data_IF_690663668723
#
_entry.id   IF_690663668723
#
_cell.length_a   1.000
_cell.length_b   1.000
_cell.length_c   1.000
_cell.angle_alpha   90.00
_cell.angle_beta   90.00
_cell.angle_gamma   90.00
#
_symmetry.space_group_name_H-M   'P 1'
#
loop_
_entity.id
_entity.type
_entity.pdbx_description
1 polymer ?
#
# COMPACT_ATOMS: atom_id res chain seq x y z
N UNK A 1 4.83 -3.33 -11.59
CA UNK A 1 4.51 -1.93 -10.80
C UNK A 1 3.76 -1.32 -11.51
N UNK A 2 3.07 -0.81 -10.68
CA UNK A 2 1.25 -0.29 -10.53
C UNK A 2 1.25 0.77 -11.91
N UNK A 3 2.16 1.67 -12.65
CA UNK A 3 2.32 2.57 -13.31
C UNK A 3 1.20 3.95 -13.11
N UNK A 4 1.47 4.28 -11.89
CA UNK A 4 0.85 5.40 -10.84
C UNK A 4 2.04 5.91 -10.31
N UNK A 5 1.27 7.59 -10.05
CA UNK A 5 2.16 8.55 -9.75
C UNK A 5 2.55 7.58 -8.00
N UNK A 6 3.64 7.83 -7.36
CA UNK A 6 4.14 7.78 -5.58
C UNK A 6 3.11 8.22 -4.70
N UNK A 7 2.30 8.96 -4.99
CA UNK A 7 1.53 9.94 -4.02
C UNK A 7 -0.56 9.08 -4.02
N UNK A 8 -0.40 9.19 -5.24
CA UNK A 8 -1.18 7.61 -5.08
C UNK A 8 -1.17 6.17 -4.47
N UNK A 9 -0.31 5.99 -4.12
CA UNK A 9 0.14 4.58 -3.34
C UNK A 9 0.20 5.28 -2.03
N UNK A 10 1.10 6.54 -1.53
CA UNK A 10 0.24 6.71 -0.15
C UNK A 10 -1.14 7.57 -0.21
N UNK A 11 -1.57 7.89 -0.82
CA UNK A 11 -3.19 7.67 -0.83
C UNK A 11 -3.58 6.42 -0.40
N UNK A 12 -3.58 5.38 -1.07
CA UNK A 12 -3.92 4.06 -0.81
C UNK A 12 -3.82 3.78 0.64
N UNK A 13 -2.46 3.72 1.47
CA UNK A 13 -2.31 3.27 2.35
C UNK A 13 -2.70 4.44 3.36
N UNK A 14 -2.99 5.89 3.29
CA UNK A 14 -4.05 6.27 4.21
C UNK A 14 -5.42 5.88 4.44
N UNK A 15 -5.63 5.34 3.39
CA UNK A 15 -7.11 4.81 2.79
C UNK A 15 -7.24 3.27 3.72
N UNK A 16 -6.13 2.85 4.37
CA UNK A 16 -6.29 1.33 5.02
C UNK A 16 -5.79 0.26 3.57
N UNK A 17 -6.13 0.72 2.37
CA UNK A 17 -5.77 -0.51 1.64
C UNK A 17 -4.70 -0.90 0.98
N UNK A 18 -3.41 -0.45 1.78
CA UNK A 18 -2.31 -0.94 1.50
C UNK A 18 -1.14 -0.59 2.82
N UNK A 19 -1.21 -1.86 3.26
CA UNK A 19 0.24 -1.42 4.22
C UNK A 19 1.40 -1.02 4.48
N UNK A 20 1.24 0.44 4.95
CA UNK A 20 2.83 1.10 4.97
C UNK A 20 3.39 1.31 6.39
N UNK A 21 4.92 0.93 6.59
CA UNK A 21 5.40 0.93 7.42
C UNK A 21 6.61 2.42 7.28
N UNK A 22 6.66 3.06 8.36
CA UNK A 22 7.06 4.54 8.39
C UNK A 22 8.59 3.88 8.63
N UNK A 23 9.93 4.97 8.00
CA UNK A 23 11.01 4.55 8.35
C UNK A 23 11.09 6.17 9.51
N UNK A 24 12.20 5.97 10.23
CA UNK A 24 13.00 7.14 11.04
C UNK A 24 13.08 8.30 10.49
N UNK A 25 12.83 8.30 9.05
CA UNK A 25 12.71 9.52 8.12
C UNK A 25 11.61 9.91 7.75
N UNK A 26 10.60 9.43 8.05
CA UNK A 26 9.16 9.54 7.73
C UNK A 26 8.66 9.08 6.38
N UNK A 27 10.04 8.40 5.21
CA UNK A 27 9.41 7.56 4.14
C UNK A 27 8.29 6.91 4.90
N UNK A 28 7.46 6.14 3.65
CA UNK A 28 7.10 5.08 3.62
C UNK A 28 7.48 4.00 3.03
N UNK A 29 7.64 2.73 3.38
CA UNK A 29 7.64 1.28 2.93
C UNK A 29 6.52 0.37 3.09
N UNK A 30 6.51 -0.51 1.54
CA UNK A 30 5.61 -1.29 1.33
C UNK A 30 5.86 -2.72 1.31
N UNK A 31 4.73 -3.87 2.00
CA UNK A 31 5.49 -5.08 1.96
C UNK A 31 5.62 -5.87 0.93
N UNK A 32 6.55 -6.30 0.04
CA UNK A 32 6.95 -6.91 -1.55
C UNK A 32 5.61 -7.71 -1.65
N UNK A 33 5.05 -8.54 -0.70
CA UNK A 33 3.73 -9.45 -1.06
C UNK A 33 2.63 -9.00 -1.43
N UNK A 34 2.14 -7.75 -0.48
CA UNK A 34 1.57 -7.29 -0.97
C UNK A 34 0.84 -6.83 -1.87
N UNK A 35 2.44 -5.79 -2.29
CA UNK A 35 2.11 -5.06 -3.91
C UNK A 35 2.63 -6.07 -4.80
N UNK A 36 3.13 -7.02 -4.79
CA UNK A 36 3.01 -8.45 -5.64
C UNK A 36 1.25 -8.84 -5.91
N UNK A 37 1.05 -9.19 -5.02
CA UNK A 37 -0.75 -10.01 -4.97
C UNK A 37 -1.29 -9.02 -5.41
N UNK A 38 -1.27 -7.66 -5.24
CA UNK A 38 -2.21 -6.57 -5.81
C UNK A 38 -2.32 -6.70 -7.45
N UNK A 39 -0.85 -6.57 -7.66
CA UNK A 39 -0.39 -6.27 -9.25
C UNK A 39 -0.94 -7.70 -9.97
N UNK A 40 -1.19 -9.20 -9.38
CA UNK A 40 -1.95 -10.10 -9.77
C UNK A 40 -3.81 -10.03 -9.53
N UNK A 41 -3.37 -8.77 -9.47
CA UNK A 41 -5.62 -8.71 -8.96
C UNK A 41 -6.04 -9.41 -7.56
N UNK A 42 -5.05 -9.40 -6.78
CA UNK A 42 -5.87 -10.44 -5.70
C UNK A 42 -6.44 -8.93 -4.71
N UNK A 43 -7.52 -8.51 -4.87
CA UNK A 43 -7.91 -7.89 -4.10
C UNK A 43 -8.08 -8.06 -2.56
N UNK A 44 -6.99 -7.88 -1.60
CA UNK A 44 -7.41 -7.76 -0.25
C UNK A 44 -8.33 -7.24 0.39
N UNK A 45 -9.03 -7.75 1.59
CA UNK A 45 -10.58 -7.60 1.97
C UNK A 45 -9.92 -6.22 2.94
N UNK A 46 -10.93 -5.26 2.44
CA UNK A 46 -11.09 -4.09 3.38
C UNK A 46 -10.74 -4.21 4.80
N UNK A 47 -9.58 -3.80 5.52
CA UNK A 47 -9.51 -3.59 7.13
C UNK A 47 -10.68 -2.96 7.05
N UNK A 48 -11.50 -3.21 8.09
CA UNK A 48 -12.21 -2.01 8.62
C UNK A 48 -11.97 -1.95 9.45
N UNK A 49 -10.96 0.04 9.43
CA UNK A 49 -10.06 0.29 10.54
C UNK A 49 -11.07 0.17 12.03
N UNK A 50 -10.00 -0.30 13.11
CA UNK A 50 -10.35 0.21 14.49
C UNK A 50 -10.39 1.93 14.37
#
# INVERSE_FOLDING_TARGET
MFRVDPKTVTRWAKAGKLSAIRTLGGHRRYRESEVRALLQGQIPQQRQGD
#
